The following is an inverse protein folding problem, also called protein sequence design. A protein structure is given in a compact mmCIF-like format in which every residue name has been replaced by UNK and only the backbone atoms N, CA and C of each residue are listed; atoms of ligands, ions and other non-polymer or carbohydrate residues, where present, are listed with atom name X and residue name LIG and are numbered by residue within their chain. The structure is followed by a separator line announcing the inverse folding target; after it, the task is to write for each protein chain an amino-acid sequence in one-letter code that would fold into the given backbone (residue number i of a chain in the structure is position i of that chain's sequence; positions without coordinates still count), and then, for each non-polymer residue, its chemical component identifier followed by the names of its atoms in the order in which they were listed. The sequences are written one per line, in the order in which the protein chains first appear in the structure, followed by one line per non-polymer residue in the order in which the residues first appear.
data_IF_347544987988
#
_entry.id   IF_347544987988
#
_cell.length_a   1.000
_cell.length_b   1.000
_cell.length_c   1.000
_cell.angle_alpha   90.00
_cell.angle_beta   90.00
_cell.angle_gamma   90.00
#
_symmetry.space_group_name_H-M   'P 1'
#
loop_
_entity.id
_entity.type
_entity.pdbx_description
1 polymer ?
#
# COMPACT_ATOMS: atom_id res chain seq x y z
N UNK A 1 67.15 1.81 -9.81
CA UNK A 1 66.25 2.77 -10.06
C UNK A 1 65.52 1.83 -10.94
N UNK A 2 64.38 0.96 -10.92
CA UNK A 2 63.77 0.55 -11.76
C UNK A 2 62.74 -0.70 -11.05
N UNK A 3 61.70 0.00 -9.85
CA UNK A 3 60.59 -1.14 -9.68
C UNK A 3 59.20 -1.78 -10.86
N UNK A 4 59.30 -3.15 -10.54
CA UNK A 4 58.06 -3.59 -10.78
C UNK A 4 57.26 -3.29 -11.96
N UNK A 5 57.08 -4.24 -12.98
CA UNK A 5 55.77 -4.85 -13.42
C UNK A 5 54.92 -4.74 -12.59
N UNK A 6 53.90 -3.96 -12.24
CA UNK A 6 52.51 -4.37 -12.17
C UNK A 6 51.53 -3.39 -13.18
N UNK A 7 51.48 -3.93 -14.28
CA UNK A 7 50.09 -3.58 -15.27
C UNK A 7 50.40 -4.52 -16.35
N UNK A 8 50.23 -5.65 -16.00
CA UNK A 8 49.68 -6.57 -17.37
C UNK A 8 48.09 -6.73 -17.64
N UNK A 9 48.28 -5.88 -18.57
CA UNK A 9 47.00 -5.68 -19.83
C UNK A 9 46.59 -7.09 -20.12
N UNK A 10 46.11 -7.31 -19.39
CA UNK A 10 44.81 -8.57 -18.78
C UNK A 10 43.61 -8.05 -19.76
N UNK A 11 43.72 -7.32 -21.09
CA UNK A 11 42.48 -7.06 -21.72
C UNK A 11 42.23 -8.27 -22.48
N UNK A 12 42.28 -9.60 -21.99
CA UNK A 12 41.58 -10.84 -22.87
C UNK A 12 40.30 -10.09 -23.94
N UNK A 13 40.55 -10.08 -25.06
CA UNK A 13 39.43 -9.40 -25.75
C UNK A 13 38.69 -10.39 -25.52
N UNK A 14 37.63 -10.18 -24.70
CA UNK A 14 36.24 -11.34 -25.20
C UNK A 14 35.96 -11.61 -25.96
N UNK A 15 35.70 -13.13 -26.76
CA UNK A 15 35.42 -13.37 -27.84
C UNK A 15 34.28 -12.61 -28.51
N UNK A 16 33.88 -12.32 -29.52
CA UNK A 16 32.50 -12.18 -30.09
C UNK A 16 31.63 -13.06 -29.37
N UNK A 17 31.41 -13.88 -29.09
CA UNK A 17 31.10 -15.32 -29.38
C UNK A 17 29.95 -15.28 -27.68
N UNK A 18 31.30 -15.37 -26.83
CA UNK A 18 31.04 -14.83 -25.65
C UNK A 18 30.17 -13.67 -24.82
N UNK A 19 30.43 -12.55 -25.91
CA UNK A 19 29.70 -11.44 -25.54
C UNK A 19 27.88 -11.67 -25.29
N UNK A 20 27.66 -12.65 -27.17
CA UNK A 20 26.23 -12.99 -27.46
C UNK A 20 25.68 -13.65 -26.58
N UNK A 21 26.92 -14.90 -26.45
CA UNK A 21 25.91 -16.01 -25.19
C UNK A 21 25.79 -15.02 -23.93
N UNK A 22 26.32 -14.34 -23.22
CA UNK A 22 25.92 -13.69 -22.24
C UNK A 22 24.75 -12.62 -22.24
N UNK A 23 24.57 -11.98 -23.64
CA UNK A 23 23.45 -11.25 -23.56
C UNK A 23 22.11 -11.77 -23.90
N UNK A 24 22.29 -13.14 -24.60
CA UNK A 24 21.16 -14.09 -24.42
C UNK A 24 20.57 -14.40 -23.09
N UNK A 25 21.67 -15.11 -22.37
CA UNK A 25 21.62 -15.22 -21.09
C UNK A 25 20.84 -14.42 -19.94
N UNK A 26 21.35 -13.25 -20.47
CA UNK A 26 21.09 -11.90 -19.75
C UNK A 26 19.41 -11.70 -19.76
N UNK A 27 18.95 -11.83 -20.98
CA UNK A 27 17.94 -11.64 -21.94
C UNK A 27 16.38 -12.37 -21.56
N UNK A 28 16.80 -14.02 -21.06
CA UNK A 28 15.95 -14.52 -20.70
C UNK A 28 16.09 -14.70 -19.56
N UNK A 29 17.33 -14.50 -18.10
CA UNK A 29 17.25 -14.47 -17.09
C UNK A 29 15.98 -12.95 -16.75
N UNK A 30 16.06 -11.93 -17.66
CA UNK A 30 15.05 -11.01 -17.64
C UNK A 30 13.59 -10.88 -17.68
N UNK A 31 13.66 -11.88 -18.71
CA UNK A 31 12.08 -12.24 -18.94
C UNK A 31 11.67 -13.22 -17.64
N UNK A 32 12.69 -13.95 -17.16
CA UNK A 32 11.68 -14.94 -15.84
C UNK A 32 11.85 -13.61 -15.10
N UNK A 33 13.02 -13.26 -14.52
CA UNK A 33 13.02 -12.21 -13.33
C UNK A 33 11.99 -11.11 -13.44
N UNK A 34 11.35 -10.63 -14.21
CA UNK A 34 10.11 -9.42 -14.54
C UNK A 34 9.40 -10.61 -13.74
N UNK A 35 8.64 -9.88 -12.21
CA UNK A 35 7.62 -10.46 -11.67
C UNK A 35 6.22 -9.86 -12.42
N UNK A 36 4.94 -10.64 -12.96
CA UNK A 36 3.81 -9.81 -13.21
C UNK A 36 3.56 -8.37 -12.21
N UNK A 37 4.70 -7.34 -13.08
CA UNK A 37 4.15 -6.31 -12.40
C UNK A 37 2.80 -5.71 -11.63
N UNK A 38 2.05 -6.49 -12.25
CA UNK A 38 0.14 -6.11 -11.99
C UNK A 38 0.09 -6.39 -10.08
N UNK A 39 0.72 -7.42 -9.99
CA UNK A 39 1.05 -8.12 -8.71
C UNK A 39 1.14 -7.39 -7.78
N UNK A 40 2.52 -6.29 -7.95
CA UNK A 40 3.47 -5.61 -7.12
C UNK A 40 2.72 -4.05 -6.81
N UNK A 41 2.06 -3.78 -8.08
CA UNK A 41 0.95 -2.86 -8.34
C UNK A 41 -0.38 -2.87 -6.85
N UNK A 42 -0.37 -3.91 -7.43
CA UNK A 42 -1.82 -4.19 -6.05
C UNK A 42 -1.64 -4.10 -5.01
N UNK A 43 -0.16 -4.59 -4.72
CA UNK A 43 0.17 -5.00 -2.94
C UNK A 43 0.18 -3.89 -2.46
N UNK A 44 1.08 -2.91 -3.34
CA UNK A 44 1.62 -1.48 -3.18
C UNK A 44 0.10 -0.33 -2.60
N UNK A 45 -0.56 -0.97 -3.37
CA UNK A 45 -1.85 -0.06 -3.28
C UNK A 45 -3.03 -0.94 -2.14
N UNK A 46 -2.52 -2.01 -2.06
CA UNK A 46 -3.60 -2.72 -0.09
C UNK A 46 -2.47 -1.72 0.71
N UNK A 47 -1.45 -2.34 0.45
CA UNK A 47 -0.42 -1.67 1.78
C UNK A 47 -0.73 0.02 1.75
N UNK A 48 -0.26 0.84 0.88
CA UNK A 48 -0.92 2.63 0.85
C UNK A 48 -2.06 2.51 1.88
N UNK A 49 -3.70 1.95 1.22
CA UNK A 49 -4.50 1.77 2.25
C UNK A 49 -4.73 1.34 3.22
N UNK A 50 -3.84 0.17 4.12
CA UNK A 50 -3.90 0.07 5.20
C UNK A 50 -3.45 0.94 5.99
N UNK A 51 -2.08 1.30 5.54
CA UNK A 51 -1.54 2.25 6.26
C UNK A 51 -2.65 3.51 6.64
N UNK A 52 -3.05 4.42 5.53
CA UNK A 52 -3.97 5.48 5.53
C UNK A 52 -4.69 4.72 6.25
N UNK A 53 -5.82 3.66 6.47
CA UNK A 53 -7.01 2.97 7.56
C UNK A 53 -5.85 3.58 8.84
N UNK A 54 -4.67 2.78 8.95
CA UNK A 54 -4.07 2.91 10.47
C UNK A 54 -4.13 4.12 10.34
N UNK A 55 -3.70 4.95 10.49
CA UNK A 55 -3.05 6.44 10.51
C UNK A 55 -4.90 7.22 10.96
N UNK A 56 -5.76 6.88 9.97
CA UNK A 56 -7.12 7.27 10.28
C UNK A 56 -7.72 6.92 11.79
N UNK A 57 -7.95 5.54 11.98
CA UNK A 57 -7.86 4.87 13.21
C UNK A 57 -7.10 5.62 14.43
N UNK A 58 -5.71 6.07 14.28
CA UNK A 58 -5.26 6.50 15.14
C UNK A 58 -5.63 7.97 15.51
N UNK A 59 -5.76 8.33 14.75
CA UNK A 59 -6.43 9.68 14.63
C UNK A 59 -7.48 9.90 15.48
N UNK A 60 -8.81 8.98 15.52
CA UNK A 60 -9.99 9.15 16.28
C UNK A 60 -9.71 8.45 17.27
N UNK A 61 -8.85 7.31 17.68
CA UNK A 61 -8.32 7.24 18.82
C UNK A 61 -7.72 8.16 19.46
N UNK A 62 -6.70 9.32 19.42
CA UNK A 62 -6.50 10.33 19.63
C UNK A 62 -7.60 11.31 20.55
N UNK A 63 -8.30 11.44 19.22
CA UNK A 63 -9.58 12.49 19.66
C UNK A 63 -10.79 12.01 20.14
N UNK A 64 -10.88 10.42 20.19
CA UNK A 64 -12.05 10.04 21.29
C UNK A 64 -11.25 10.06 22.92
N UNK A 65 -10.01 9.87 22.80
CA UNK A 65 -9.46 9.73 24.20
C UNK A 65 -9.18 11.16 24.90
N UNK A 66 -8.60 12.32 24.16
CA UNK A 66 -8.54 13.26 24.26
C UNK A 66 -9.73 14.26 25.10
N UNK A 67 -11.22 13.57 24.15
CA UNK A 67 -12.57 14.14 24.14
C UNK A 67 -12.96 13.71 25.50
N UNK A 68 -13.26 12.08 26.10
CA UNK A 68 -13.36 11.02 26.42
C UNK A 68 -12.86 11.97 28.09
N UNK A 69 -11.24 12.31 28.76
CA UNK A 69 -10.47 13.07 29.35
C UNK A 69 -11.16 13.93 30.33
N UNK A 70 -11.73 15.09 28.59
CA UNK A 70 -12.62 16.47 29.56
C UNK A 70 -13.62 16.20 29.32
N UNK A 71 -14.68 14.96 29.41
CA UNK A 71 -15.99 14.86 29.60
C UNK A 71 -17.20 15.55 28.16
N UNK A 72 -16.06 15.83 27.44
CA UNK A 72 -16.82 16.44 26.21
C UNK A 72 -16.98 14.90 24.80
N UNK A 73 -18.06 15.31 24.10
CA UNK A 73 -17.86 14.55 22.72
C UNK A 73 -17.42 15.74 21.44
N UNK A 74 -16.74 15.03 20.92
CA UNK A 74 -16.11 15.15 19.50
C UNK A 74 -16.99 16.55 18.67
N UNK A 75 -16.63 17.14 18.00
CA UNK A 75 -17.68 18.55 17.23
C UNK A 75 -17.59 17.37 16.15
N UNK A 76 -18.28 18.06 14.64
CA UNK A 76 -18.58 17.56 13.41
C UNK A 76 -17.14 17.81 12.95
N UNK A 77 -16.93 19.06 12.93
CA UNK A 77 -15.46 19.44 12.25
C UNK A 77 -14.35 18.90 12.96
N UNK A 78 -13.90 18.11 14.17
CA UNK A 78 -13.00 17.41 14.36
C UNK A 78 -13.28 16.20 13.62
N UNK A 79 -14.41 15.78 13.88
CA UNK A 79 -14.79 14.02 13.12
C UNK A 79 -14.31 14.31 11.46
N UNK A 80 -14.60 15.56 10.69
CA UNK A 80 -14.35 15.82 9.25
C UNK A 80 -12.91 16.00 8.89
N UNK A 81 -12.28 16.27 10.11
CA UNK A 81 -10.75 16.35 10.01
C UNK A 81 -10.09 14.94 10.04
N UNK A 82 -10.50 14.35 11.23
CA UNK A 82 -10.10 13.19 11.62
C UNK A 82 -10.53 12.10 9.96
N UNK A 83 -11.61 12.37 9.55
CA UNK A 83 -11.57 11.77 8.43
C UNK A 83 -11.06 11.79 6.93
N UNK A 84 -10.61 13.24 6.76
CA UNK A 84 -9.73 13.90 6.05
C UNK A 84 -8.42 13.18 5.59
N UNK A 85 -8.15 12.75 6.84
CA UNK A 85 -7.13 11.49 6.33
C UNK A 85 -7.08 10.57 5.59
N UNK A 86 -8.15 9.87 6.31
CA UNK A 86 -8.69 8.55 5.21
C UNK A 86 -9.03 8.98 3.48
N UNK A 87 -9.57 9.98 3.79
CA UNK A 87 -10.21 10.68 2.07
C UNK A 87 -9.70 11.30 1.35
N UNK A 88 -8.19 11.50 1.99
CA UNK A 88 -7.03 12.01 0.91
C UNK A 88 -6.49 11.41 -0.28
N UNK A 89 -6.73 12.03 -1.34
CA UNK A 89 -6.45 11.80 -2.73
C UNK A 89 -5.94 12.41 -3.41
N UNK A 90 -4.53 11.68 -3.52
CA UNK A 90 -3.63 12.52 -4.94
C UNK A 90 -4.13 12.05 -6.00
N UNK A 91 -3.94 13.09 -6.72
CA UNK A 91 -4.48 13.20 -8.14
C UNK A 91 -3.57 12.26 -9.21
N UNK A 92 -4.07 11.12 -10.39
CA UNK A 92 -4.02 10.29 -10.67
C UNK A 92 -3.62 8.95 -10.25
N UNK A 93 -4.01 9.39 -8.46
CA UNK A 93 -3.69 7.92 -7.37
C UNK A 93 -5.05 6.97 -7.91
N UNK A 94 -4.56 5.33 -8.43
CA UNK A 94 -6.26 4.46 -8.70
C UNK A 94 -6.20 3.30 -7.03
N UNK A 95 -5.97 4.63 -5.89
CA UNK A 95 -5.91 3.74 -4.74
C UNK A 95 -6.01 4.77 -4.18
N UNK A 96 -7.16 5.22 -3.62
CA UNK A 96 -7.70 5.58 -2.60
C UNK A 96 -9.39 5.40 -1.68
N UNK A 97 -9.04 6.03 -0.48
CA UNK A 97 -10.80 5.54 -0.18
C UNK A 97 -11.64 7.04 -0.37
N UNK A 98 -12.77 6.60 -0.96
CA UNK A 98 -14.17 7.97 -1.39
C UNK A 98 -14.98 7.31 -0.35
N UNK A 99 -15.35 8.31 0.19
CA UNK A 99 -17.01 8.69 1.07
C UNK A 99 -18.07 7.44 0.42
N UNK A 100 -19.00 7.01 0.98
CA UNK A 100 -20.12 6.05 0.68
C UNK A 100 -21.00 6.63 1.91
N UNK A 101 -22.36 5.81 1.52
CA UNK A 101 -23.51 6.26 2.01
C UNK A 101 -23.18 5.79 3.51
N UNK A 102 -23.24 4.49 3.67
CA UNK A 102 -22.90 4.08 4.72
C UNK A 102 -21.61 3.89 5.28
N UNK A 103 -19.96 4.44 4.70
CA UNK A 103 -18.44 4.14 5.19
C UNK A 103 -18.28 4.76 4.50
N UNK A 104 -17.29 4.19 4.00
CA UNK A 104 -16.18 4.81 2.75
C UNK A 104 -15.77 3.12 2.31
N UNK A 105 -15.67 3.61 0.36
CA UNK A 105 -15.25 2.68 -0.08
C UNK A 105 -13.66 2.78 -0.40
N UNK A 106 -12.87 1.52 -0.28
CA UNK A 106 -11.81 1.61 -1.09
C UNK A 106 -11.78 1.12 -2.55
N UNK A 107 -11.04 1.90 -3.41
CA UNK A 107 -10.65 1.71 -5.12
C UNK A 107 -9.16 1.38 -4.88
N UNK A 108 -9.18 -0.12 -5.55
CA UNK A 108 -7.84 -1.24 -5.29
C UNK A 108 -7.63 -0.87 -6.66
N UNK A 109 -6.85 -0.36 -7.58
CA UNK A 109 -6.88 -0.90 -9.53
C UNK A 109 -8.15 -0.90 -9.91
N UNK A 110 -9.03 -0.41 -9.72
CA UNK A 110 -10.79 -0.56 -10.38
C UNK A 110 -11.01 -1.56 -9.50
N UNK A 111 -11.07 -2.13 -8.73
CA UNK A 111 -11.63 -3.15 -8.08
C UNK A 111 -11.91 -1.91 -6.71
N UNK A 112 -13.09 -2.43 -6.19
CA UNK A 112 -13.94 -1.63 -5.11
C UNK A 112 -14.25 -2.39 -3.89
N UNK A 113 -13.58 -2.17 -2.46
CA UNK A 113 -13.99 -2.66 -1.14
C UNK A 113 -14.82 -2.13 -0.39
N UNK A 114 -15.60 -1.92 0.24
CA UNK A 114 -16.63 -0.86 0.77
C UNK A 114 -16.39 -1.56 2.34
N UNK A 115 -16.11 -0.56 3.20
CA UNK A 115 -16.11 -0.27 4.46
C UNK A 115 -17.19 0.33 5.14
N UNK A 116 -17.80 -0.40 6.21
CA UNK A 116 -18.83 -0.45 6.80
C UNK A 116 -17.91 0.46 8.15
N UNK A 117 -18.89 2.02 8.21
CA UNK A 117 -18.18 2.85 9.55
C UNK A 117 -19.53 2.59 10.70
N UNK A 118 -19.45 2.31 11.92
CA UNK A 118 -19.82 1.92 13.15
C UNK A 118 -19.64 3.04 14.19
N UNK A 119 -20.09 3.65 14.90
CA UNK A 119 -21.47 4.48 14.54
C UNK A 119 -21.48 4.98 13.65
N UNK A 120 -22.43 5.62 12.86
CA UNK A 120 -22.95 6.75 11.56
C UNK A 120 -22.70 7.93 12.31
N UNK A 121 -23.66 8.03 13.07
CA UNK A 121 -23.52 9.29 14.14
C UNK A 121 -22.28 9.67 14.88
N UNK A 122 -21.12 8.77 14.72
CA UNK A 122 -19.90 9.10 15.35
C UNK A 122 -20.52 9.62 16.98
N UNK A 123 -21.14 9.14 17.68
CA UNK A 123 -22.01 9.34 19.10
C UNK A 123 -20.28 8.20 19.84
N UNK A 124 -19.76 7.04 19.42
CA UNK A 124 -18.83 6.67 19.75
C UNK A 124 -17.93 6.55 19.03
N UNK A 125 -16.17 6.11 19.06
CA UNK A 125 -15.39 6.04 17.68
C UNK A 125 -15.63 4.97 17.26
N UNK A 126 -15.82 5.80 15.82
CA UNK A 126 -16.41 4.97 14.74
C UNK A 126 -15.21 3.52 14.57
N UNK A 127 -15.92 2.22 14.31
CA UNK A 127 -15.44 0.83 13.91
C UNK A 127 -15.49 1.18 12.16
N UNK A 128 -14.21 1.12 11.54
CA UNK A 128 -14.44 0.85 10.41
C UNK A 128 -13.84 -0.73 9.75
N UNK A 129 -14.46 -1.58 9.70
CA UNK A 129 -15.00 -3.28 9.01
C UNK A 129 -15.16 -3.15 7.51
N UNK A 130 -14.64 -4.15 7.03
CA UNK A 130 -15.18 -4.69 6.01
C UNK A 130 -15.48 -6.50 5.88
N UNK A 131 -16.56 -6.61 5.54
CA UNK A 131 -17.17 -8.25 5.31
C UNK A 131 -16.01 -8.93 5.11
N UNK A 132 -15.61 -10.48 6.03
CA UNK A 132 -14.70 -11.42 5.67
C UNK A 132 -14.94 -12.29 4.74
N UNK A 133 -16.16 -12.42 4.57
CA UNK A 133 -16.66 -13.01 3.30
C UNK A 133 -16.23 -12.59 1.78
N UNK A 134 -16.12 -10.99 2.30
CA UNK A 134 -15.84 -11.35 0.57
C UNK A 134 -13.72 -11.33 0.41
N UNK A 135 -13.41 -11.45 -0.33
CA UNK A 135 -12.12 -12.18 -1.00
C UNK A 135 -11.23 -11.15 -0.83
N UNK A 136 -11.72 -9.97 -1.31
CA UNK A 136 -10.91 -8.41 -1.33
C UNK A 136 -10.79 -7.77 0.39
N UNK A 137 -11.94 -8.47 1.01
CA UNK A 137 -11.46 -7.81 2.58
C UNK A 137 -10.54 -8.86 3.32
N UNK A 138 -10.44 -10.14 2.93
CA UNK A 138 -9.62 -11.15 3.55
C UNK A 138 -7.91 -10.50 2.80
N UNK A 139 -7.76 -10.70 1.58
CA UNK A 139 -6.55 -10.05 1.30
C UNK A 139 -6.25 -8.66 2.16
N UNK A 140 -6.92 -8.09 1.98
CA UNK A 140 -6.95 -6.54 2.67
C UNK A 140 -6.79 -6.49 4.42
N UNK A 141 -7.22 -7.81 4.87
CA UNK A 141 -6.78 -7.42 6.17
C UNK A 141 -5.59 -8.55 6.27
N UNK A 142 -4.48 -8.98 5.52
CA UNK A 142 -3.98 -9.88 5.67
C UNK A 142 -4.75 -11.44 6.11
N UNK A 143 -5.77 -11.39 6.07
CA UNK A 143 -5.88 -12.90 6.61
C UNK A 143 -6.48 -13.82 5.30
N UNK A 144 -5.01 -14.48 4.65
CA UNK A 144 -5.33 -15.52 3.63
C UNK A 144 -5.94 -16.96 4.33
N UNK A 145 -7.28 -17.24 4.29
CA UNK A 145 -7.78 -18.71 4.24
C UNK A 145 -6.91 -19.79 3.70
N UNK A 146 -5.89 -20.00 4.73
CA UNK A 146 -4.92 -21.63 4.34
C UNK A 146 -6.06 -22.28 3.71
N UNK A 147 -5.78 -22.60 2.32
CA UNK A 147 -6.34 -23.33 1.73
C UNK A 147 -5.49 -24.60 1.71
#
# INVERSE_FOLDING_TARGET
MKTKDILSSQTRAFSLFEVVVCTIILSLLLLIALPKSSSFAHRKCVFVLQERLQRSNQAFMELYSSKALRGESPTSSEIDEALSILLERRSGENCYFQRSTKGVDAKIEGKTLSFTLSPLDFSHKPKIYCQLTNELCREFLGKTSKK
#
